data_IF_069713409327
#
_entry.id   IF_069713409327
#
_cell.length_a   1.000
_cell.length_b   1.000
_cell.length_c   1.000
_cell.angle_alpha   90.00
_cell.angle_beta   90.00
_cell.angle_gamma   90.00
#
_symmetry.space_group_name_H-M   'P 1'
#
loop_
_entity.id
_entity.type
_entity.pdbx_description
1 polymer ?
#
# COMPACT_ATOMS: atom_id res chain seq x y z
N UNK A 1 -18.64 22.43 7.22
CA UNK A 1 -18.17 20.96 6.60
C UNK A 1 -17.35 20.41 7.71
N UNK A 2 -17.30 19.78 8.55
CA UNK A 2 -16.40 18.86 8.56
C UNK A 2 -16.18 17.96 7.78
N UNK A 3 -14.98 18.38 6.97
CA UNK A 3 -14.41 16.78 6.21
C UNK A 3 -14.54 15.45 7.06
N UNK A 4 -15.03 14.29 5.87
CA UNK A 4 -15.33 13.08 6.67
C UNK A 4 -13.46 12.94 6.50
N UNK A 5 -13.06 13.08 7.57
CA UNK A 5 -11.62 12.78 7.80
C UNK A 5 -11.61 10.88 7.63
N UNK A 6 -11.05 10.52 5.98
CA UNK A 6 -10.99 9.05 5.88
C UNK A 6 -9.72 8.49 7.08
N UNK A 7 -10.63 7.39 7.32
CA UNK A 7 -9.59 6.55 8.49
C UNK A 7 -8.18 6.37 7.74
N UNK A 8 -7.62 6.52 6.56
CA UNK A 8 -6.11 6.30 6.05
C UNK A 8 -5.43 7.97 6.12
N UNK A 9 -6.27 9.41 6.39
CA UNK A 9 -5.62 10.35 6.56
C UNK A 9 -5.33 10.51 8.51
N UNK A 10 -6.57 9.84 9.02
CA UNK A 10 -6.39 9.53 10.54
C UNK A 10 -5.26 8.89 10.98
N UNK A 11 -4.83 7.37 9.70
CA UNK A 11 -3.74 6.93 10.29
C UNK A 11 -2.49 7.54 10.21
N UNK A 12 -2.57 8.06 8.88
CA UNK A 12 -1.46 9.14 8.94
C UNK A 12 -0.85 10.26 9.47
N UNK A 13 -1.87 10.87 10.32
CA UNK A 13 -1.88 11.73 11.23
C UNK A 13 -1.35 11.40 12.16
N UNK A 14 -1.45 9.97 12.67
CA UNK A 14 -1.35 9.65 14.45
C UNK A 14 -0.52 8.30 14.58
N UNK A 15 -0.20 7.21 13.07
CA UNK A 15 0.77 6.06 13.34
C UNK A 15 1.89 6.30 13.36
N UNK A 16 3.07 5.90 13.69
CA UNK A 16 4.19 6.08 13.34
C UNK A 16 4.91 5.52 12.50
N UNK A 17 5.78 5.81 11.32
CA UNK A 17 6.27 5.55 10.02
C UNK A 17 5.73 3.97 10.33
N UNK A 18 6.44 3.40 10.68
CA UNK A 18 6.46 1.68 10.11
C UNK A 18 5.02 1.18 10.50
N UNK A 19 4.12 1.64 11.97
CA UNK A 19 2.66 1.22 11.51
C UNK A 19 2.09 1.29 10.45
N UNK A 20 2.38 2.69 10.02
CA UNK A 20 1.72 3.39 8.86
C UNK A 20 2.00 2.41 7.81
N UNK A 21 3.43 2.01 7.50
CA UNK A 21 3.48 1.64 6.31
C UNK A 21 3.12 -0.40 6.11
N UNK A 22 3.28 -0.74 7.02
CA UNK A 22 2.78 -2.17 7.70
C UNK A 22 1.39 -2.47 7.72
N UNK A 23 0.07 -1.30 7.48
CA UNK A 23 -0.94 -1.32 7.22
C UNK A 23 -1.14 -1.35 5.92
N UNK A 24 -0.49 0.11 5.53
CA UNK A 24 -0.54 -0.09 3.92
C UNK A 24 -0.33 -1.18 3.04
N UNK A 25 0.49 -2.25 3.08
CA UNK A 25 1.09 -2.89 2.81
C UNK A 25 0.15 -3.99 3.12
N UNK A 26 -0.41 -4.18 4.15
CA UNK A 26 -1.81 -5.33 4.46
C UNK A 26 -2.60 -4.70 3.55
N UNK A 27 -3.03 -3.81 3.11
CA UNK A 27 -4.24 -3.64 2.04
C UNK A 27 -3.81 -3.88 0.92
N UNK A 28 -2.39 -3.50 0.23
CA UNK A 28 -2.09 -4.12 -1.24
C UNK A 28 -1.86 -5.82 -0.91
N UNK A 29 -1.67 -6.33 -0.72
CA UNK A 29 -1.20 -7.78 0.02
C UNK A 29 -3.05 -8.30 0.06
N UNK A 30 -3.66 -7.41 0.66
CA UNK A 30 -5.40 -8.81 0.42
C UNK A 30 -5.89 -8.32 -0.59
N UNK A 31 -5.89 -7.05 -1.00
CA UNK A 31 -5.94 -7.13 -2.95
C UNK A 31 -5.59 -7.87 -3.77
N UNK A 32 -4.14 -8.21 -3.50
CA UNK A 32 -3.30 -8.93 -4.23
C UNK A 32 -4.28 -10.19 -3.88
N UNK A 33 -4.42 -10.84 -3.07
CA UNK A 33 -4.59 -12.26 -2.84
C UNK A 33 -6.28 -12.00 -3.14
N UNK A 34 -7.01 -10.93 -3.39
CA UNK A 34 -8.39 -10.80 -3.77
C UNK A 34 -8.86 -11.30 -5.35
N UNK A 35 -7.67 -10.40 -6.29
CA UNK A 35 -7.63 -10.90 -7.74
C UNK A 35 -7.01 -12.04 -8.04
N UNK A 36 -5.91 -12.45 -7.33
CA UNK A 36 -4.98 -13.77 -7.51
C UNK A 36 -5.12 -14.40 -6.70
N UNK A 37 -6.23 -15.48 -6.55
CA UNK A 37 -6.37 -16.30 -5.13
C UNK A 37 -5.23 -16.83 -5.18
N UNK A 38 -4.36 -17.24 -5.86
CA UNK A 38 -3.27 -17.87 -6.25
C UNK A 38 -2.20 -16.92 -5.24
N UNK A 39 -2.00 -15.94 -5.36
CA UNK A 39 -0.89 -15.43 -5.10
C UNK A 39 -0.23 -15.50 -3.65
N UNK A 40 1.01 -15.23 -3.61
CA UNK A 40 1.48 -15.79 -2.17
C UNK A 40 2.16 -14.34 -2.03
N UNK A 41 2.17 -13.86 -1.05
CA UNK A 41 2.06 -12.41 -0.55
C UNK A 41 2.97 -12.20 0.90
N UNK A 42 3.66 -11.73 1.28
CA UNK A 42 3.94 -11.77 2.75
C UNK A 42 4.38 -10.09 2.84
N UNK A 43 4.38 -9.72 4.20
CA UNK A 43 4.89 -8.63 4.46
C UNK A 43 5.27 -8.79 5.98
N UNK A 44 6.77 -8.39 6.01
CA UNK A 44 7.35 -8.39 7.13
C UNK A 44 8.37 -6.97 7.52
N UNK A 45 8.23 -7.20 8.70
CA UNK A 45 9.01 -5.73 9.60
C UNK A 45 10.02 -6.35 9.84
N UNK A 46 11.41 -5.42 9.44
CA UNK A 46 12.31 -5.66 10.30
C UNK A 46 13.08 -4.18 11.22
N UNK A 47 14.25 -4.30 11.40
CA UNK A 47 14.51 -2.38 12.26
C UNK A 47 14.63 -1.75 11.26
N UNK A 48 13.99 -1.08 11.18
CA UNK A 48 13.94 0.53 10.37
C UNK A 48 13.76 -0.07 9.09
N UNK A 49 13.17 -0.80 8.25
CA UNK A 49 12.06 -1.42 7.42
C UNK A 49 11.16 -2.07 7.60
N UNK A 50 10.12 -2.10 6.55
CA UNK A 50 8.95 -2.84 5.86
C UNK A 50 9.12 -3.61 4.70
N UNK A 51 8.96 -5.46 4.60
CA UNK A 51 9.00 -5.13 3.19
C UNK A 51 7.85 -6.24 2.76
N UNK A 52 7.56 -6.20 1.37
CA UNK A 52 6.36 -6.41 0.77
C UNK A 52 7.02 -7.42 -0.41
N UNK A 53 6.66 -8.76 -0.19
CA UNK A 53 7.50 -9.67 -1.39
C UNK A 53 6.42 -10.76 -1.59
N UNK A 54 6.13 -11.18 -2.62
CA UNK A 54 5.85 -12.47 -3.17
C UNK A 54 5.82 -12.80 -4.57
N UNK A 55 4.79 -13.20 -5.21
CA UNK A 55 4.07 -13.58 -6.46
C UNK A 55 3.18 -13.26 -6.43
N UNK A 56 2.21 -12.58 -7.81
CA UNK A 56 0.95 -12.69 -8.39
C UNK A 56 1.04 -12.22 -9.28
N UNK A 57 0.18 -12.67 -10.08
CA UNK A 57 0.01 -13.29 -11.23
C UNK A 57 0.92 -13.75 -12.40
N UNK A 58 1.71 -15.05 -11.90
CA UNK A 58 2.69 -15.57 -11.96
C UNK A 58 3.97 -14.60 -11.85
N UNK A 59 3.98 -13.85 -11.58
CA UNK A 59 5.24 -12.48 -11.64
C UNK A 59 5.46 -12.26 -10.09
N UNK A 60 6.99 -12.36 -9.61
CA UNK A 60 7.63 -12.29 -8.37
C UNK A 60 8.14 -10.62 -8.12
N UNK A 61 7.86 -10.34 -7.54
CA UNK A 61 7.96 -8.84 -6.64
C UNK A 61 8.72 -8.62 -5.53
N UNK A 62 9.54 -7.65 -4.95
CA UNK A 62 9.61 -7.40 -3.95
C UNK A 62 9.78 -5.80 -3.83
N UNK A 63 9.24 -5.56 -3.09
CA UNK A 63 9.22 -4.19 -2.18
C UNK A 63 9.96 -3.71 -1.14
N UNK A 64 11.09 -3.20 -0.65
CA UNK A 64 11.26 -2.56 0.60
C UNK A 64 11.43 -1.19 0.67
N UNK A 65 10.63 -1.14 2.08
CA UNK A 65 10.62 0.76 2.51
C UNK A 65 11.12 0.60 3.38
N UNK A 66 12.21 1.79 3.60
CA UNK A 66 12.29 2.23 5.15
C UNK A 66 11.61 3.18 5.54
N UNK A 67 12.05 3.16 7.18
CA UNK A 67 11.06 4.20 8.14
C UNK A 67 10.94 5.65 7.29
N UNK A 68 12.43 5.94 7.07
CA UNK A 68 12.29 7.24 6.49
C UNK A 68 11.08 7.54 5.00
N UNK A 69 11.31 6.48 4.23
CA UNK A 69 10.62 6.76 3.32
C UNK A 69 9.25 6.73 3.58
N UNK A 70 8.83 5.54 4.22
CA UNK A 70 7.10 5.81 4.98
C UNK A 70 6.79 7.04 5.12
N UNK A 71 7.86 7.80 6.03
CA UNK A 71 7.53 9.20 6.81
C UNK A 71 6.93 10.24 5.23
N UNK A 72 7.81 10.10 4.27
CA UNK A 72 8.07 11.41 3.22
C UNK A 72 6.31 10.83 2.44
N UNK A 73 6.66 9.47 2.42
CA UNK A 73 4.90 9.34 1.44
C UNK A 73 3.88 9.04 2.60
N UNK A 74 3.74 9.56 3.70
CA UNK A 74 2.98 9.65 4.69
C UNK A 74 2.59 10.97 4.76
N UNK A 75 3.93 11.92 4.67
CA UNK A 75 3.83 13.87 4.46
C UNK A 75 2.87 13.61 3.28
N UNK A 76 3.40 13.23 2.13
CA UNK A 76 2.83 13.33 0.98
C UNK A 76 0.84 13.35 0.86
N UNK A 77 0.39 12.50 1.67
CA UNK A 77 -1.09 12.22 1.48
C UNK A 77 -1.47 11.05 2.02
N UNK A 78 -2.61 10.77 2.50
CA UNK A 78 -3.02 9.53 2.96
C UNK A 78 -3.07 8.18 2.48
N UNK A 79 -3.01 8.48 0.59
CA UNK A 79 -2.76 7.33 -0.07
C UNK A 79 -1.59 7.37 -1.15
N UNK A 80 -0.55 8.34 -0.86
CA UNK A 80 0.59 8.72 -1.44
C UNK A 80 1.30 6.87 -1.56
N UNK A 81 1.72 6.62 -0.35
CA UNK A 81 2.24 5.00 -0.27
C UNK A 81 1.24 4.11 -1.04
N UNK A 82 0.08 4.23 -1.05
CA UNK A 82 -0.62 2.69 -1.87
C UNK A 82 -0.31 3.03 -3.50
N UNK A 83 -0.37 4.60 -4.07
CA UNK A 83 -0.57 4.93 -4.95
C UNK A 83 1.16 4.41 -5.87
N UNK A 84 2.12 4.97 -4.60
CA UNK A 84 3.64 4.69 -5.46
C UNK A 84 3.71 2.79 -4.89
N UNK A 85 3.29 2.08 -4.29
CA UNK A 85 3.12 -0.10 -4.08
C UNK A 85 2.40 0.08 -5.42
N UNK A 86 1.26 0.70 -6.14
CA UNK A 86 0.86 -0.16 -7.02
C UNK A 86 1.61 0.65 -8.64
N UNK A 87 2.09 1.44 -8.11
CA UNK A 87 2.90 1.68 -9.40
C UNK A 87 4.57 1.19 -9.43
N UNK A 88 5.18 0.77 -8.49
CA UNK A 88 5.75 -0.19 -8.59
C UNK A 88 5.62 -1.29 -9.15
N UNK A 89 4.39 -1.80 -8.63
CA UNK A 89 3.79 -3.07 -9.24
C UNK A 89 3.80 -3.19 -10.39
N UNK A 90 2.97 -1.83 -11.06
CA UNK A 90 2.46 -2.04 -12.44
C UNK A 90 3.70 -1.91 -13.08
N UNK A 91 4.69 -1.77 -13.07
CA UNK A 91 6.46 -1.45 -13.30
C UNK A 91 6.45 -3.12 -13.92
N UNK A 92 6.09 -3.96 -12.87
CA UNK A 92 6.38 -5.54 -13.17
C UNK A 92 5.27 -6.10 -13.78
N UNK A 93 4.30 -5.61 -14.30
CA UNK A 93 2.82 -6.23 -15.00
C UNK A 93 2.36 -6.34 -14.52
N UNK A 94 2.23 -6.33 -12.85
CA UNK A 94 0.90 -6.62 -11.78
C UNK A 94 0.14 -5.40 -11.89
N UNK A 95 -1.11 -6.14 -12.26
CA UNK A 95 -2.29 -4.89 -12.18
C UNK A 95 -3.44 -5.12 -11.55
N UNK A 96 -4.39 -4.88 -10.69
CA UNK A 96 -5.69 -4.90 -10.16
C UNK A 96 -6.47 -5.42 -11.55
N UNK A 97 -7.07 -6.33 -11.64
CA UNK A 97 -8.11 -6.78 -12.33
C UNK A 97 -9.53 -6.50 -13.00
N UNK A 98 -9.93 -5.37 -11.41
CA UNK A 98 -11.29 -5.08 -11.28
C UNK A 98 -10.69 -3.44 -9.86
N UNK A 99 -11.65 -2.73 -10.42
CA UNK A 99 -11.80 -1.55 -9.43
C UNK A 99 -12.54 -1.77 -8.17
N UNK A 100 -11.77 -2.30 -6.88
CA UNK A 100 -12.27 -2.02 -5.89
C UNK A 100 -12.61 -0.85 -5.01
N UNK A 101 -13.60 -1.19 -3.89
CA UNK A 101 -13.54 0.30 -3.43
C UNK A 101 -12.61 0.74 -2.67
N UNK A 102 -11.32 0.33 -2.47
CA UNK A 102 -10.19 0.39 -1.87
C UNK A 102 -8.97 0.70 -3.05
N UNK A 103 -9.47 0.27 -4.07
CA UNK A 103 -8.80 1.00 -5.47
C UNK A 103 -9.66 2.47 -5.72
N UNK A 104 -10.49 2.27 -5.82
CA UNK A 104 -11.38 3.44 -5.81
C UNK A 104 -10.49 4.95 -5.33
N UNK A 105 -10.42 4.66 -3.76
CA UNK A 105 -10.52 5.85 -2.52
C UNK A 105 -8.82 5.52 -2.81
N UNK A 106 -8.11 5.00 -3.76
CA UNK A 106 -6.51 5.67 -3.41
C UNK A 106 -6.54 6.26 -4.54
N UNK A 107 -7.70 5.97 -5.86
CA UNK A 107 -6.99 6.92 -7.09
C UNK A 107 -8.14 7.94 -7.29
N UNK A 108 -9.15 7.87 -6.36
CA UNK A 108 -10.52 9.05 -6.73
C UNK A 108 -10.52 10.20 -5.82
N UNK A 109 -9.39 9.76 -4.56
CA UNK A 109 -9.42 10.77 -3.21
C UNK A 109 -8.43 11.53 -3.72
N UNK A 110 -9.00 12.73 -3.84
CA UNK A 110 -8.28 14.06 -4.53
C UNK A 110 -6.92 14.23 -3.06
N UNK A 111 -5.52 14.75 -3.31
CA UNK A 111 -4.93 14.65 -1.95
C UNK A 111 -4.62 16.20 -1.37
#
# INVERSE_FOLDING_TARGET
>A
MEEAVSLRACMAAHLPAAAFAVCVMRCVQAELIRFDPKAAVHVDRGDGYVHLYGEAQGTAFSLLLTDSEADEWKADGPYALDRYIWTELGKKGIFPMQMTPYLQAVWLTES
#
